data_IF_166579447933
#
_entry.id   IF_166579447933
#
_cell.length_a   1.000
_cell.length_b   1.000
_cell.length_c   1.000
_cell.angle_alpha   90.00
_cell.angle_beta   90.00
_cell.angle_gamma   90.00
#
_symmetry.space_group_name_H-M   'P 1'
#
loop_
_entity.id
_entity.type
_entity.pdbx_description
1 polymer ?
2 non-polymer ?
3 non-polymer ?
4 water ?
#
# COMPACT_ATOMS: atom_id res chain seq x y z
N UNK A 5 -8.42 9.60 -14.77
CA UNK A 5 -8.14 8.17 -14.56
C UNK A 5 -6.77 7.92 -13.93
N UNK A 6 -5.75 8.65 -14.38
CA UNK A 6 -4.45 8.67 -13.72
C UNK A 6 -4.16 10.11 -13.33
N UNK A 7 -3.72 10.29 -12.09
CA UNK A 7 -3.57 11.61 -11.52
C UNK A 7 -2.16 11.79 -10.98
N UNK A 8 -1.53 12.89 -11.35
CA UNK A 8 -0.18 13.23 -10.91
C UNK A 8 -0.30 14.03 -9.61
N UNK A 9 0.25 13.48 -8.53
CA UNK A 9 0.13 14.16 -7.25
C UNK A 9 1.35 14.99 -6.90
N UNK A 10 2.53 14.57 -7.33
CA UNK A 10 3.79 15.25 -7.14
C UNK A 10 4.84 14.41 -7.84
N UNK A 11 6.07 14.91 -8.00
CA UNK A 11 7.07 14.13 -8.76
C UNK A 11 7.25 12.72 -8.22
N UNK A 12 7.04 11.74 -9.10
CA UNK A 12 7.14 10.34 -8.74
C UNK A 12 5.99 9.80 -7.93
N UNK A 13 4.84 10.48 -7.93
CA UNK A 13 3.68 10.03 -7.17
C UNK A 13 2.45 10.06 -8.08
N UNK A 14 1.94 8.89 -8.40
CA UNK A 14 0.86 8.72 -9.36
C UNK A 14 -0.25 7.92 -8.69
N UNK A 15 -1.48 8.40 -8.82
CA UNK A 15 -2.66 7.69 -8.35
C UNK A 15 -3.42 7.14 -9.56
N UNK A 16 -3.59 5.82 -9.59
CA UNK A 16 -4.26 5.13 -10.69
C UNK A 16 -5.68 4.82 -10.22
N UNK A 17 -6.65 5.61 -10.69
CA UNK A 17 -8.02 5.45 -10.21
C UNK A 17 -8.65 4.18 -10.75
N UNK A 18 -9.25 3.39 -9.86
CA UNK A 18 -10.01 2.20 -10.26
C UNK A 18 -9.19 1.27 -11.14
N UNK A 19 -7.89 1.16 -10.82
CA UNK A 19 -6.99 0.37 -11.66
C UNK A 19 -7.26 -1.12 -11.53
N UNK A 20 -7.61 -1.60 -10.34
CA UNK A 20 -7.85 -3.02 -10.12
C UNK A 20 -9.16 -3.49 -10.77
N UNK A 21 -9.07 -4.52 -11.62
CA UNK A 21 -10.27 -5.04 -12.28
C UNK A 21 -11.21 -5.69 -11.28
N UNK A 22 -12.46 -5.86 -11.71
CA UNK A 22 -13.52 -6.47 -10.88
C UNK A 22 -13.05 -7.78 -10.27
N UNK A 23 -12.71 -8.75 -11.13
CA UNK A 23 -12.41 -10.08 -10.62
C UNK A 23 -11.12 -10.10 -9.83
N UNK A 24 -10.21 -9.17 -10.14
CA UNK A 24 -8.96 -9.09 -9.39
C UNK A 24 -9.19 -8.62 -7.96
N UNK A 25 -10.08 -7.63 -7.77
CA UNK A 25 -10.42 -7.19 -6.42
C UNK A 25 -11.03 -8.34 -5.63
N UNK A 26 -11.96 -9.06 -6.24
CA UNK A 26 -12.55 -10.20 -5.55
C UNK A 26 -11.47 -11.23 -5.23
N UNK A 27 -10.59 -11.51 -6.20
CA UNK A 27 -9.55 -12.50 -5.99
C UNK A 27 -8.59 -12.07 -4.90
N UNK A 28 -8.28 -10.77 -4.84
CA UNK A 28 -7.34 -10.28 -3.84
C UNK A 28 -7.94 -10.43 -2.44
N UNK A 29 -9.21 -10.07 -2.29
CA UNK A 29 -9.90 -10.23 -1.00
C UNK A 29 -9.94 -11.70 -0.61
N UNK A 30 -10.35 -12.57 -1.54
CA UNK A 30 -10.49 -13.99 -1.20
C UNK A 30 -9.14 -14.59 -0.79
N UNK A 31 -8.06 -14.26 -1.51
CA UNK A 31 -6.75 -14.78 -1.13
C UNK A 31 -6.32 -14.25 0.24
N UNK A 32 -6.56 -12.96 0.51
CA UNK A 32 -6.18 -12.39 1.80
C UNK A 32 -7.07 -12.91 2.93
N UNK A 33 -8.33 -13.22 2.65
CA UNK A 33 -9.17 -13.82 3.67
C UNK A 33 -8.62 -15.17 4.11
N UNK A 34 -8.17 -15.97 3.16
CA UNK A 34 -7.69 -17.31 3.47
C UNK A 34 -6.29 -17.29 4.08
N UNK A 35 -5.37 -16.53 3.48
CA UNK A 35 -4.05 -16.36 4.08
C UNK A 35 -4.13 -15.69 5.44
N UNK A 36 -5.12 -14.81 5.63
CA UNK A 36 -5.25 -14.07 6.87
C UNK A 36 -5.65 -14.88 8.08
N UNK A 37 -6.28 -16.04 7.89
CA UNK A 37 -6.68 -16.88 9.03
C UNK A 37 -5.72 -18.02 9.28
N UNK A 38 -4.83 -18.35 8.34
CA UNK A 38 -3.90 -19.44 8.50
C UNK A 38 -2.62 -19.02 9.23
N UNK A 39 -1.62 -19.89 9.13
CA UNK A 39 -0.32 -19.62 9.74
C UNK A 39 0.29 -18.34 9.15
N UNK A 40 0.80 -17.48 10.02
CA UNK A 40 1.31 -16.21 9.54
C UNK A 40 0.24 -15.23 9.13
N UNK A 41 -0.97 -15.36 9.67
CA UNK A 41 -2.08 -14.50 9.33
C UNK A 41 -2.11 -13.20 10.13
N UNK A 42 -3.27 -12.55 10.10
CA UNK A 42 -3.41 -11.22 10.68
C UNK A 42 -3.16 -11.23 12.18
N UNK A 43 -2.54 -10.16 12.67
CA UNK A 43 -2.39 -9.94 14.11
C UNK A 43 -2.42 -8.44 14.37
N UNK A 44 -2.64 -8.09 15.62
CA UNK A 44 -2.66 -6.69 16.01
C UNK A 44 -1.25 -6.27 16.41
N UNK A 45 -0.61 -5.36 15.66
CA UNK A 45 0.77 -4.98 16.01
C UNK A 45 0.78 -4.16 17.29
N UNK A 46 1.77 -4.43 18.13
CA UNK A 46 1.91 -3.63 19.34
C UNK A 46 2.41 -2.22 19.06
N UNK A 47 3.11 -2.04 17.94
CA UNK A 47 3.74 -0.78 17.58
C UNK A 47 3.63 -0.55 16.08
N UNK A 48 3.23 0.67 15.69
CA UNK A 48 3.43 1.15 14.33
C UNK A 48 3.97 2.56 14.38
N UNK A 49 4.95 2.84 13.53
CA UNK A 49 5.48 4.20 13.42
C UNK A 49 4.36 5.16 13.06
N UNK A 50 4.13 6.14 13.94
CA UNK A 50 3.05 7.09 13.78
C UNK A 50 1.82 6.79 14.61
N UNK A 51 1.77 5.63 15.24
CA UNK A 51 0.58 5.24 15.96
C UNK A 51 -0.48 4.67 15.04
N UNK A 52 -1.44 3.97 15.64
CA UNK A 52 -2.48 3.33 14.85
C UNK A 52 -3.68 3.07 15.72
N UNK A 53 -4.80 2.82 15.06
CA UNK A 53 -6.08 2.52 15.69
C UNK A 53 -6.79 1.49 14.83
N UNK A 54 -7.32 0.43 15.45
CA UNK A 54 -8.21 -0.53 14.79
C UNK A 54 -7.55 -1.10 13.52
N UNK A 55 -6.29 -1.49 13.68
CA UNK A 55 -5.47 -1.97 12.57
C UNK A 55 -4.92 -3.35 12.89
N UNK A 56 -5.07 -4.27 11.94
CA UNK A 56 -4.37 -5.54 11.96
C UNK A 56 -3.52 -5.66 10.70
N UNK A 57 -2.49 -6.49 10.76
CA UNK A 57 -1.57 -6.60 9.63
C UNK A 57 -1.06 -8.03 9.50
N UNK A 58 -0.58 -8.33 8.30
CA UNK A 58 0.17 -9.55 8.05
C UNK A 58 1.06 -9.27 6.85
N UNK A 59 2.20 -9.94 6.80
CA UNK A 59 3.11 -9.71 5.69
C UNK A 59 3.08 -10.91 4.74
N UNK A 60 3.33 -10.62 3.46
CA UNK A 60 3.63 -11.65 2.48
C UNK A 60 5.04 -11.40 1.96
N UNK A 61 5.74 -12.49 1.63
CA UNK A 61 7.13 -12.39 1.25
C UNK A 61 8.00 -12.30 2.49
N UNK A 62 8.75 -11.21 2.63
CA UNK A 62 9.52 -10.97 3.84
C UNK A 62 8.61 -10.39 4.93
N UNK A 63 9.02 -10.58 6.18
CA UNK A 63 8.25 -10.08 7.30
C UNK A 63 8.85 -8.78 7.84
N UNK A 64 7.99 -7.81 8.12
CA UNK A 64 8.37 -6.61 8.86
C UNK A 64 7.92 -6.78 10.31
N UNK A 65 8.88 -6.78 11.24
CA UNK A 65 8.56 -7.08 12.64
C UNK A 65 8.40 -5.79 13.43
N UNK A 66 7.27 -5.59 14.13
CA UNK A 66 7.12 -4.34 14.90
C UNK A 66 8.07 -4.24 16.08
N UNK A 67 8.23 -5.33 16.83
CA UNK A 67 9.04 -5.27 18.05
C UNK A 67 10.48 -4.87 17.75
N UNK A 68 11.05 -5.37 16.64
CA UNK A 68 12.43 -5.10 16.28
C UNK A 68 12.57 -4.02 15.21
N UNK A 69 11.50 -3.70 14.49
CA UNK A 69 11.50 -2.67 13.45
C UNK A 69 12.52 -2.99 12.35
N UNK A 70 12.54 -4.26 11.91
CA UNK A 70 13.44 -4.73 10.87
C UNK A 70 12.76 -5.84 10.08
N UNK A 71 13.36 -6.21 8.96
CA UNK A 71 12.85 -7.25 8.07
C UNK A 71 13.51 -8.61 8.34
N UNK A 72 12.75 -9.68 8.12
CA UNK A 72 13.28 -11.00 8.40
C UNK A 72 12.46 -12.08 7.72
N UNK A 73 12.82 -13.34 7.98
CA UNK A 73 12.17 -14.50 7.38
C UNK A 73 10.91 -14.94 8.10
N UNK A 74 10.82 -14.73 9.40
CA UNK A 74 9.69 -15.22 10.18
C UNK A 74 9.25 -14.16 11.18
N UNK A 75 8.00 -14.25 11.61
CA UNK A 75 7.53 -13.40 12.70
C UNK A 75 8.16 -13.88 14.00
N UNK A 76 8.82 -13.01 14.75
CA UNK A 76 9.45 -13.46 16.00
C UNK A 76 8.47 -14.02 17.02
N UNK A 77 7.28 -13.42 17.18
CA UNK A 77 6.43 -13.77 18.31
C UNK A 77 5.83 -15.16 18.19
N UNK A 78 5.62 -15.67 16.98
CA UNK A 78 5.10 -17.03 16.83
C UNK A 78 5.90 -17.91 15.88
N UNK A 79 7.02 -17.43 15.34
CA UNK A 79 7.83 -18.23 14.46
C UNK A 79 7.24 -18.53 13.09
N UNK A 80 6.10 -17.97 12.73
CA UNK A 80 5.48 -18.30 11.45
C UNK A 80 6.22 -17.65 10.29
N UNK A 81 6.38 -18.41 9.22
CA UNK A 81 6.89 -17.78 8.00
C UNK A 81 5.73 -17.17 7.22
N UNK A 82 5.90 -15.97 6.68
CA UNK A 82 4.83 -15.36 5.91
C UNK A 82 4.57 -16.15 4.65
N UNK A 83 3.32 -16.20 4.18
CA UNK A 83 3.06 -16.71 2.83
C UNK A 83 3.86 -15.93 1.81
N UNK A 84 4.18 -16.57 0.69
CA UNK A 84 4.86 -15.81 -0.34
C UNK A 84 3.87 -14.91 -1.07
N UNK A 85 4.39 -13.92 -1.78
CA UNK A 85 3.56 -13.00 -2.55
C UNK A 85 3.02 -13.75 -3.76
N UNK A 86 1.70 -13.83 -3.94
CA UNK A 86 1.14 -14.44 -5.15
C UNK A 86 1.70 -13.76 -6.40
N UNK A 87 2.01 -14.57 -7.42
CA UNK A 87 2.55 -13.99 -8.65
C UNK A 87 1.56 -13.06 -9.32
N UNK A 88 0.27 -13.30 -9.17
CA UNK A 88 -0.72 -12.39 -9.75
C UNK A 88 -0.62 -11.01 -9.12
N UNK A 89 -0.30 -10.95 -7.83
CA UNK A 89 -0.11 -9.65 -7.18
C UNK A 89 1.07 -8.91 -7.79
N UNK A 90 2.20 -9.62 -7.95
CA UNK A 90 3.39 -9.01 -8.55
C UNK A 90 3.12 -8.55 -9.97
N UNK A 91 2.31 -9.31 -10.73
CA UNK A 91 1.95 -8.91 -12.10
C UNK A 91 1.21 -7.57 -12.12
N UNK A 92 0.22 -7.42 -11.23
CA UNK A 92 -0.56 -6.19 -11.17
C UNK A 92 0.33 -5.03 -10.78
N UNK A 93 1.26 -5.24 -9.84
CA UNK A 93 2.19 -4.19 -9.43
C UNK A 93 3.00 -3.70 -10.63
N UNK A 94 3.56 -4.63 -11.40
CA UNK A 94 4.37 -4.25 -12.54
C UNK A 94 3.54 -3.56 -13.62
N UNK A 95 2.29 -3.99 -13.81
CA UNK A 95 1.39 -3.31 -14.74
C UNK A 95 1.11 -1.88 -14.29
N UNK A 96 0.94 -1.68 -12.97
CA UNK A 96 0.68 -0.34 -12.45
C UNK A 96 1.87 0.59 -12.70
N UNK A 97 3.09 0.07 -12.49
CA UNK A 97 4.28 0.85 -12.78
C UNK A 97 4.36 1.16 -14.27
N UNK A 98 4.13 0.15 -15.11
CA UNK A 98 4.16 0.38 -16.55
C UNK A 98 3.14 1.43 -16.96
N UNK A 99 1.92 1.35 -16.42
CA UNK A 99 0.91 2.34 -16.75
C UNK A 99 1.30 3.72 -16.27
N UNK A 100 1.85 3.79 -15.06
CA UNK A 100 2.31 5.08 -14.53
C UNK A 100 3.38 5.69 -15.42
N UNK A 101 4.37 4.88 -15.82
CA UNK A 101 5.46 5.43 -16.61
C UNK A 101 4.99 5.89 -17.98
N UNK A 102 3.99 5.22 -18.54
CA UNK A 102 3.40 5.69 -19.79
C UNK A 102 2.70 7.03 -19.59
N UNK A 103 1.96 7.16 -18.48
CA UNK A 103 1.34 8.42 -18.13
C UNK A 103 2.39 9.52 -17.99
N UNK A 104 3.47 9.25 -17.24
CA UNK A 104 4.52 10.25 -17.03
C UNK A 104 5.22 10.59 -18.34
N UNK A 105 5.36 9.61 -19.24
CA UNK A 105 5.90 9.90 -20.58
C UNK A 105 5.02 10.90 -21.31
N UNK A 106 3.71 10.70 -21.26
CA UNK A 106 2.82 11.57 -22.04
C UNK A 106 2.71 12.96 -21.42
N UNK A 107 2.85 13.08 -20.11
CA UNK A 107 2.74 14.36 -19.46
C UNK A 107 4.04 15.16 -19.50
N UNK A 108 5.10 14.63 -20.13
CA UNK A 108 6.43 15.18 -19.95
C UNK A 108 6.57 16.60 -20.49
N UNK A 109 5.94 16.88 -21.64
CA UNK A 109 6.39 17.86 -22.63
C UNK A 109 7.06 19.14 -22.07
N UNK A 110 7.94 19.77 -22.88
CA UNK A 110 9.38 19.90 -22.60
C UNK A 110 10.04 21.05 -21.82
N UNK A 111 9.47 21.59 -20.75
CA UNK A 111 10.23 22.53 -19.93
C UNK A 111 11.03 21.84 -18.82
N UNK A 112 10.89 20.52 -18.67
CA UNK A 112 11.48 19.79 -17.55
C UNK A 112 11.95 18.42 -18.03
N UNK A 113 12.69 17.74 -17.15
CA UNK A 113 13.10 16.37 -17.40
C UNK A 113 11.87 15.46 -17.53
N UNK A 114 12.04 14.38 -18.28
CA UNK A 114 11.04 13.31 -18.34
C UNK A 114 11.10 12.52 -17.04
N UNK A 115 9.93 12.35 -16.40
CA UNK A 115 9.88 11.54 -15.18
C UNK A 115 9.67 10.07 -15.52
N UNK A 116 10.21 9.22 -14.66
CA UNK A 116 10.12 7.79 -14.85
C UNK A 116 10.33 7.10 -13.51
N UNK A 117 9.39 6.24 -13.13
CA UNK A 117 9.53 5.48 -11.90
C UNK A 117 10.43 4.27 -12.13
N UNK A 118 11.34 3.96 -11.21
CA UNK A 118 12.16 2.75 -11.35
C UNK A 118 11.30 1.50 -11.30
N UNK A 119 11.76 0.40 -11.87
CA UNK A 119 10.99 -0.84 -11.80
C UNK A 119 10.96 -1.38 -10.37
N UNK A 120 10.03 -2.30 -10.14
CA UNK A 120 9.91 -2.90 -8.81
C UNK A 120 9.75 -4.40 -8.95
N UNK A 121 10.53 -5.13 -8.16
CA UNK A 121 10.35 -6.57 -7.98
C UNK A 121 10.07 -6.77 -6.49
N UNK A 122 8.83 -6.54 -6.06
CA UNK A 122 8.57 -6.50 -4.62
C UNK A 122 8.79 -7.86 -3.98
N UNK A 123 9.49 -7.84 -2.85
CA UNK A 123 9.64 -9.01 -2.00
C UNK A 123 9.01 -8.76 -0.64
N UNK A 124 8.35 -7.62 -0.46
CA UNK A 124 7.64 -7.23 0.74
C UNK A 124 6.23 -6.85 0.33
N UNK A 125 5.22 -7.47 0.94
CA UNK A 125 3.86 -6.96 0.87
C UNK A 125 3.29 -6.84 2.28
N UNK A 126 3.00 -5.62 2.69
CA UNK A 126 2.35 -5.38 3.96
C UNK A 126 0.84 -5.33 3.70
N UNK A 127 0.10 -6.24 4.33
CA UNK A 127 -1.36 -6.28 4.23
C UNK A 127 -1.92 -5.68 5.52
N UNK A 128 -2.55 -4.52 5.40
CA UNK A 128 -3.16 -3.80 6.52
C UNK A 128 -4.67 -3.94 6.43
N UNK A 129 -5.32 -4.33 7.52
CA UNK A 129 -6.78 -4.28 7.56
C UNK A 129 -7.24 -3.29 8.63
N UNK A 130 -8.05 -2.33 8.22
CA UNK A 130 -8.64 -1.30 9.08
C UNK A 130 -10.12 -1.58 9.23
N UNK A 131 -10.63 -1.63 10.46
CA UNK A 131 -12.07 -1.55 10.61
C UNK A 131 -12.50 -0.08 10.47
N UNK A 132 -13.79 0.21 10.72
CA UNK A 132 -14.29 1.54 10.37
C UNK A 132 -13.63 2.64 11.19
N UNK A 133 -13.15 2.34 12.39
CA UNK A 133 -12.48 3.33 13.22
C UNK A 133 -10.98 3.39 12.98
N UNK A 134 -10.50 2.81 11.88
CA UNK A 134 -9.06 2.66 11.69
C UNK A 134 -8.36 3.97 11.39
N UNK A 135 -7.07 4.01 11.74
CA UNK A 135 -6.19 5.14 11.47
C UNK A 135 -4.75 4.62 11.50
N UNK A 136 -3.87 5.34 10.81
CA UNK A 136 -2.43 5.05 10.83
C UNK A 136 -1.73 6.39 10.73
N UNK A 137 -0.88 6.72 11.71
CA UNK A 137 -0.28 8.04 11.78
C UNK A 137 0.79 8.29 10.74
N UNK A 138 1.16 9.57 10.58
CA UNK A 138 2.19 9.94 9.60
C UNK A 138 3.51 9.22 9.88
N UNK A 139 4.12 8.69 8.82
CA UNK A 139 5.40 8.00 8.92
C UNK A 139 6.03 7.95 7.54
N UNK A 140 7.33 7.69 7.52
CA UNK A 140 8.07 7.39 6.31
C UNK A 140 8.26 5.88 6.18
N UNK A 141 8.26 5.37 4.95
CA UNK A 141 8.65 3.99 4.68
C UNK A 141 10.17 4.00 4.59
N UNK A 142 10.83 3.87 5.74
CA UNK A 142 12.26 4.09 5.80
C UNK A 142 13.03 2.85 6.26
N UNK A 143 12.41 1.67 6.26
CA UNK A 143 13.05 0.46 6.78
C UNK A 143 13.67 -0.41 5.70
N UNK A 144 13.49 -0.10 4.42
CA UNK A 144 14.14 -0.81 3.33
C UNK A 144 15.64 -0.48 3.32
N UNK A 145 16.42 -1.29 2.58
CA UNK A 145 17.87 -1.10 2.55
C UNK A 145 18.23 0.24 1.91
N UNK A 146 19.39 0.77 2.28
CA UNK A 146 19.81 2.07 1.76
C UNK A 146 19.88 2.11 0.23
N UNK A 147 20.42 1.10 -0.47
CA UNK A 147 20.39 1.17 -1.94
C UNK A 147 18.99 1.18 -2.51
N UNK A 148 18.07 0.42 -1.92
CA UNK A 148 16.67 0.47 -2.35
C UNK A 148 16.10 1.87 -2.21
N UNK A 149 16.31 2.49 -1.05
CA UNK A 149 15.82 3.85 -0.84
C UNK A 149 16.55 4.85 -1.72
N UNK A 150 17.87 4.71 -1.83
CA UNK A 150 18.65 5.68 -2.61
C UNK A 150 18.27 5.65 -4.08
N UNK A 151 17.92 4.47 -4.60
CA UNK A 151 17.48 4.36 -5.98
C UNK A 151 16.04 4.83 -6.17
N UNK A 152 15.32 5.12 -5.09
CA UNK A 152 13.94 5.55 -5.21
C UNK A 152 12.97 4.48 -5.64
N UNK A 153 13.30 3.21 -5.42
CA UNK A 153 12.41 2.12 -5.77
C UNK A 153 11.03 2.36 -5.15
N UNK A 154 9.97 2.33 -5.94
CA UNK A 154 8.68 2.85 -5.48
C UNK A 154 7.98 1.94 -4.49
N UNK A 155 7.07 2.56 -3.74
CA UNK A 155 6.05 1.87 -2.96
C UNK A 155 4.81 1.80 -3.81
N UNK A 156 4.21 0.61 -3.93
CA UNK A 156 2.97 0.42 -4.70
C UNK A 156 1.89 -0.07 -3.75
N UNK A 157 0.78 0.65 -3.68
CA UNK A 157 -0.25 0.42 -2.66
C UNK A 157 -1.61 0.17 -3.30
N UNK A 158 -2.21 -0.99 -2.99
CA UNK A 158 -3.57 -1.34 -3.41
C UNK A 158 -4.56 -0.92 -2.33
N UNK A 159 -5.73 -0.43 -2.75
CA UNK A 159 -6.80 -0.08 -1.83
C UNK A 159 -8.06 -0.86 -2.19
N UNK A 160 -8.71 -1.46 -1.20
CA UNK A 160 -9.94 -2.21 -1.44
C UNK A 160 -10.91 -2.02 -0.28
N UNK A 161 -12.20 -1.95 -0.60
CA UNK A 161 -13.21 -1.79 0.44
C UNK A 161 -13.58 -0.35 0.68
N UNK A 162 -13.76 0.03 1.94
CA UNK A 162 -14.09 1.41 2.26
C UNK A 162 -12.96 2.37 1.86
N UNK A 163 -13.35 3.60 1.54
CA UNK A 163 -12.39 4.63 1.15
C UNK A 163 -11.56 5.09 2.34
N UNK A 164 -10.27 5.32 2.11
CA UNK A 164 -9.40 5.91 3.11
C UNK A 164 -9.13 7.37 2.76
N UNK A 165 -9.11 8.23 3.77
CA UNK A 165 -8.55 9.58 3.64
C UNK A 165 -7.05 9.46 3.89
N UNK A 166 -6.24 9.69 2.86
CA UNK A 166 -4.81 9.42 2.87
C UNK A 166 -4.06 10.74 2.93
N UNK A 167 -3.19 10.89 3.93
CA UNK A 167 -2.41 12.11 4.11
C UNK A 167 -1.01 11.90 3.55
N UNK A 168 -0.43 12.95 2.96
CA UNK A 168 0.95 12.85 2.51
C UNK A 168 1.61 14.23 2.50
N UNK A 169 2.90 14.25 2.77
CA UNK A 169 3.63 15.50 2.80
C UNK A 169 5.09 15.26 3.09
N UNK A 170 5.82 16.35 3.27
CA UNK A 170 7.27 16.24 3.44
C UNK A 170 7.70 16.15 4.89
N UNK A 171 6.80 16.36 5.85
CA UNK A 171 7.15 16.45 7.26
C UNK A 171 6.11 15.74 8.11
N UNK A 172 6.47 15.50 9.37
CA UNK A 172 5.60 14.86 10.34
C UNK A 172 4.72 15.92 11.05
N UNK A 173 3.82 16.50 10.25
CA UNK A 173 2.91 17.53 10.76
C UNK A 173 1.73 17.61 9.81
N UNK A 174 0.54 17.21 10.30
CA UNK A 174 -0.67 17.21 9.49
C UNK A 174 -0.99 18.59 8.92
N UNK A 175 -0.54 19.66 9.60
CA UNK A 175 -0.81 21.00 9.08
C UNK A 175 -0.14 21.24 7.74
N UNK A 176 0.88 20.44 7.42
CA UNK A 176 1.60 20.58 6.16
C UNK A 176 1.29 19.43 5.20
N UNK A 177 0.29 18.61 5.51
CA UNK A 177 -0.02 17.44 4.71
C UNK A 177 -1.11 17.79 3.69
N UNK A 178 -1.05 17.11 2.55
CA UNK A 178 -2.14 17.10 1.59
C UNK A 178 -3.02 15.86 1.83
N UNK A 179 -4.23 15.88 1.28
CA UNK A 179 -5.17 14.77 1.43
C UNK A 179 -5.65 14.30 0.05
N UNK A 180 -5.71 12.98 -0.12
CA UNK A 180 -6.38 12.38 -1.28
C UNK A 180 -7.19 11.19 -0.78
N UNK A 181 -8.36 10.99 -1.38
CA UNK A 181 -9.15 9.80 -1.07
C UNK A 181 -8.65 8.60 -1.88
N UNK A 182 -8.40 7.50 -1.20
CA UNK A 182 -8.06 6.24 -1.84
C UNK A 182 -9.29 5.35 -1.78
N UNK A 183 -9.94 5.17 -2.93
CA UNK A 183 -11.19 4.42 -3.05
C UNK A 183 -10.90 3.00 -3.49
N UNK A 184 -11.88 2.12 -3.33
CA UNK A 184 -11.70 0.71 -3.68
C UNK A 184 -11.28 0.58 -5.15
N UNK A 185 -10.21 -0.18 -5.38
CA UNK A 185 -9.64 -0.38 -6.69
C UNK A 185 -8.51 0.57 -7.04
N UNK A 186 -8.33 1.65 -6.28
CA UNK A 186 -7.25 2.59 -6.58
C UNK A 186 -5.89 1.97 -6.29
N UNK A 187 -4.90 2.32 -7.10
CA UNK A 187 -3.51 1.97 -6.86
C UNK A 187 -2.72 3.25 -6.78
N UNK A 188 -1.95 3.42 -5.71
CA UNK A 188 -1.12 4.60 -5.50
C UNK A 188 0.34 4.17 -5.56
N UNK A 189 1.17 4.94 -6.27
CA UNK A 189 2.61 4.66 -6.37
C UNK A 189 3.35 5.90 -5.92
N UNK A 190 4.32 5.75 -5.01
CA UNK A 190 5.26 6.83 -4.74
C UNK A 190 6.70 6.31 -4.79
N UNK A 191 7.50 6.92 -5.66
CA UNK A 191 8.91 6.58 -5.77
C UNK A 191 9.70 7.79 -6.22
N UNK A 192 10.97 7.59 -6.57
CA UNK A 192 11.77 8.74 -6.95
C UNK A 192 11.81 9.76 -5.84
N UNK A 193 11.64 11.03 -6.23
CA UNK A 193 11.71 12.10 -5.24
C UNK A 193 10.58 12.05 -4.21
N UNK A 194 9.54 11.24 -4.44
CA UNK A 194 8.48 11.08 -3.44
C UNK A 194 8.63 9.83 -2.59
N UNK A 195 9.75 9.09 -2.71
CA UNK A 195 9.86 7.80 -2.05
C UNK A 195 9.79 7.91 -0.54
N UNK A 196 10.22 9.05 0.02
CA UNK A 196 10.29 9.22 1.46
C UNK A 196 9.23 10.20 1.99
N UNK A 197 8.10 10.34 1.30
CA UNK A 197 7.04 11.18 1.83
C UNK A 197 6.58 10.63 3.18
N UNK A 198 6.25 11.54 4.08
CA UNK A 198 5.46 11.18 5.25
C UNK A 198 4.03 10.92 4.81
N UNK A 199 3.39 9.88 5.35
CA UNK A 199 2.06 9.53 4.86
C UNK A 199 1.33 8.72 5.93
N UNK A 200 0.02 8.63 5.77
CA UNK A 200 -0.77 7.87 6.72
C UNK A 200 -2.23 7.90 6.35
N UNK A 201 -3.05 7.32 7.23
CA UNK A 201 -4.48 7.18 6.99
C UNK A 201 -5.19 7.89 8.13
N UNK A 202 -5.85 9.01 7.83
CA UNK A 202 -6.49 9.79 8.89
C UNK A 202 -7.89 9.30 9.23
N UNK A 203 -8.53 8.57 8.31
CA UNK A 203 -9.94 8.22 8.48
C UNK A 203 -10.30 7.16 7.45
N UNK A 204 -11.16 6.23 7.84
CA UNK A 204 -11.85 5.34 6.92
C UNK A 204 -13.27 5.86 6.78
N UNK A 205 -13.73 6.04 5.54
CA UNK A 205 -15.09 6.53 5.30
C UNK A 205 -16.06 5.36 5.38
N UNK A 206 -16.94 5.29 6.37
CA UNK A 206 -17.78 4.10 6.49
C UNK A 206 -18.77 4.01 5.34
N UNK A 207 -19.11 2.76 5.00
CA UNK A 207 -20.18 2.46 4.04
C UNK A 207 -19.87 3.02 2.66
N UNK A 208 -18.60 2.98 2.26
CA UNK A 208 -18.22 3.45 0.94
C UNK A 208 -17.76 2.33 0.01
N UNK A 209 -17.52 1.14 0.53
CA UNK A 209 -17.14 0.00 -0.30
C UNK A 209 -18.24 -0.31 -1.32
N UNK A 210 -17.88 -0.64 -2.56
CA UNK A 210 -18.90 -0.95 -3.57
C UNK A 210 -19.72 -2.17 -3.16
N UNK A 211 -21.03 -2.09 -3.41
CA UNK A 211 -21.93 -3.17 -3.03
C UNK A 211 -21.54 -4.49 -3.67
N UNK A 212 -21.17 -4.46 -4.96
CA UNK A 212 -20.82 -5.70 -5.64
C UNK A 212 -19.62 -6.37 -5.00
N UNK A 213 -18.66 -5.58 -4.50
CA UNK A 213 -17.48 -6.19 -3.88
C UNK A 213 -17.82 -6.75 -2.51
N UNK A 214 -18.57 -6.00 -1.70
CA UNK A 214 -19.00 -6.51 -0.41
C UNK A 214 -19.77 -7.82 -0.58
N UNK A 215 -20.62 -7.87 -1.62
CA UNK A 215 -21.48 -9.04 -1.85
C UNK A 215 -20.69 -10.22 -2.40
N UNK A 216 -19.88 -9.98 -3.44
CA UNK A 216 -19.23 -11.12 -4.08
C UNK A 216 -18.07 -11.64 -3.25
N UNK A 217 -17.32 -10.75 -2.59
CA UNK A 217 -16.16 -11.15 -1.81
C UNK A 217 -16.48 -11.39 -0.34
N UNK A 218 -17.72 -11.15 0.08
CA UNK A 218 -18.12 -11.25 1.49
C UNK A 218 -17.18 -10.44 2.38
N UNK A 219 -16.98 -9.18 2.01
CA UNK A 219 -16.04 -8.29 2.68
C UNK A 219 -16.65 -7.72 3.95
N UNK A 220 -15.92 -7.81 5.05
CA UNK A 220 -16.38 -7.22 6.31
C UNK A 220 -16.20 -5.69 6.25
N UNK A 221 -16.91 -4.95 7.12
CA UNK A 221 -16.77 -3.49 7.13
C UNK A 221 -15.33 -3.06 7.31
N UNK A 222 -14.89 -2.08 6.52
CA UNK A 222 -13.55 -1.59 6.68
C UNK A 222 -12.81 -1.61 5.36
N UNK A 223 -11.48 -1.54 5.46
CA UNK A 223 -10.63 -1.34 4.29
C UNK A 223 -9.43 -2.28 4.33
N UNK A 224 -9.11 -2.87 3.18
CA UNK A 224 -7.92 -3.69 3.04
C UNK A 224 -6.91 -2.97 2.16
N UNK A 225 -5.68 -2.86 2.66
CA UNK A 225 -4.58 -2.25 1.91
C UNK A 225 -3.49 -3.29 1.73
N UNK A 226 -2.88 -3.30 0.54
CA UNK A 226 -1.69 -4.10 0.28
C UNK A 226 -0.61 -3.13 -0.17
N UNK A 227 0.49 -3.09 0.57
CA UNK A 227 1.58 -2.14 0.28
C UNK A 227 2.81 -2.95 -0.10
N UNK A 228 3.26 -2.78 -1.35
CA UNK A 228 4.37 -3.56 -1.91
C UNK A 228 5.66 -2.73 -1.93
N UNK A 229 6.77 -3.33 -1.49
CA UNK A 229 8.07 -2.66 -1.54
C UNK A 229 9.15 -3.65 -1.92
N UNK A 230 10.30 -3.12 -2.29
CA UNK A 230 11.49 -3.92 -2.56
C UNK A 230 12.52 -3.60 -1.49
N UNK A 231 12.92 -4.61 -0.73
CA UNK A 231 13.90 -4.47 0.35
C UNK A 231 15.22 -3.87 -0.13
#
# INVERSE_FOLDING_TARGET
KEAAPLQYLRPGMVLLKKFLKHDDQVDIIRRCQKLGIGSGGFYTPGYRDGGKLSLQMMCLGKNWDPNSRSYGDTRPFDGAQPPSIPEVFSKIVKDAIQASNEFLRQKARPANDVEELPPLSPDICLVNFYTSSGKLGLHQDKDETKPSLHKGLPVVSFSLGDTAEFLYGDVNDVDKASKVDLESGDVLIFGGKSRLIFHGVSRIKPKTAPNWLTDEAKLRPGRLNLTFRQH
#
